data_IF_951612272695
#
_entry.id   IF_951612272695
#
_cell.length_a   1.000
_cell.length_b   1.000
_cell.length_c   1.000
_cell.angle_alpha   90.00
_cell.angle_beta   90.00
_cell.angle_gamma   90.00
#
_symmetry.space_group_name_H-M   'P 1'
#
loop_
_entity.id
_entity.type
_entity.pdbx_description
1 polymer ?
#
# COMPACT_ATOMS: atom_id res chain seq x y z
N UNK A 1 3.27 -10.13 -14.96
CA UNK A 1 2.15 -10.88 -14.53
C UNK A 1 0.66 -10.96 -15.12
N UNK A 2 0.43 -11.82 -14.99
CA UNK A 2 -0.96 -11.98 -15.57
C UNK A 2 -2.33 -11.70 -15.00
N UNK A 3 -3.30 -11.19 -15.23
CA UNK A 3 -4.24 -10.21 -14.85
C UNK A 3 -4.93 -10.96 -13.26
N UNK A 4 -5.00 -12.30 -13.31
CA UNK A 4 -5.67 -13.21 -12.27
C UNK A 4 -4.67 -12.90 -11.18
N UNK A 5 -3.42 -13.12 -11.09
CA UNK A 5 -2.23 -13.14 -10.46
C UNK A 5 -2.03 -12.00 -9.80
N UNK A 6 -2.16 -10.39 -10.93
CA UNK A 6 -2.53 -9.34 -10.29
C UNK A 6 -3.37 -9.00 -9.20
N UNK A 7 -4.33 -9.50 -9.36
CA UNK A 7 -5.81 -9.44 -8.77
C UNK A 7 -5.68 -9.98 -7.33
N UNK A 8 -5.60 -11.48 -7.36
CA UNK A 8 -4.94 -12.04 -6.01
C UNK A 8 -3.75 -11.61 -5.10
N UNK A 9 -2.69 -10.94 -6.01
CA UNK A 9 -2.01 -10.32 -5.17
C UNK A 9 -1.99 -8.92 -4.64
N UNK A 10 -2.85 -8.35 -5.14
CA UNK A 10 -3.41 -6.98 -4.66
C UNK A 10 -4.18 -7.51 -3.95
N UNK A 11 -5.02 -8.20 -3.64
CA UNK A 11 -5.73 -8.82 -2.59
C UNK A 11 -4.65 -9.16 -1.29
N UNK A 12 -3.97 -9.93 -1.88
CA UNK A 12 -2.81 -10.20 -0.66
C UNK A 12 -2.19 -9.22 0.51
N UNK A 13 -1.69 -8.21 -0.42
CA UNK A 13 -0.98 -7.06 0.17
C UNK A 13 -2.04 -6.11 0.48
N UNK A 14 -3.61 -5.81 0.18
CA UNK A 14 -4.54 -5.25 0.83
C UNK A 14 -5.08 -5.73 2.48
N UNK A 15 -4.94 -7.73 2.23
CA UNK A 15 -5.01 -7.80 3.49
C UNK A 15 -4.14 -7.68 4.58
N UNK A 16 -2.77 -7.87 4.03
CA UNK A 16 -1.78 -7.49 4.69
C UNK A 16 -1.78 -6.11 5.44
N UNK A 17 -2.09 -4.98 4.48
CA UNK A 17 -2.46 -3.53 5.08
C UNK A 17 -3.50 -3.32 6.19
N UNK A 18 -4.74 -3.86 6.17
CA UNK A 18 -6.03 -4.38 6.89
C UNK A 18 -5.51 -4.58 7.91
N UNK A 19 -5.04 -5.86 7.75
CA UNK A 19 -4.65 -7.01 9.29
C UNK A 19 -3.45 -6.07 10.16
N UNK A 20 -2.23 -5.62 10.07
CA UNK A 20 -1.50 -4.77 10.15
C UNK A 20 -2.19 -3.57 10.92
N UNK A 21 -2.79 -2.70 9.73
CA UNK A 21 -3.26 -1.42 10.43
C UNK A 21 -4.07 -1.79 11.36
N UNK A 22 -4.79 -2.73 11.39
CA UNK A 22 -6.54 -2.80 12.18
C UNK A 22 -5.68 -3.47 13.71
N UNK A 23 -4.42 -4.44 13.53
CA UNK A 23 -3.45 -4.87 14.69
C UNK A 23 -2.62 -3.48 15.69
N UNK A 24 -2.09 -2.73 14.83
CA UNK A 24 -1.49 -1.04 15.35
C UNK A 24 -2.48 -0.23 15.85
N UNK A 25 -4.12 -0.40 15.44
CA UNK A 25 -5.04 0.57 15.81
C UNK A 25 -5.30 -0.10 17.17
N UNK A 26 -5.44 -1.67 17.24
CA UNK A 26 -5.61 -1.99 18.48
C UNK A 26 -4.72 -1.98 19.99
N UNK A 27 -3.47 -1.89 19.08
CA UNK A 27 -2.46 -2.58 20.34
C UNK A 27 -1.83 -1.24 20.95
N UNK A 28 -1.97 -0.38 19.95
CA UNK A 28 -1.78 1.47 20.41
C UNK A 28 -2.75 2.00 21.59
N UNK A 29 -3.68 1.34 21.49
CA UNK A 29 -5.05 2.11 22.16
C UNK A 29 -5.04 3.43 22.19
N UNK A 30 -5.44 3.78 20.99
CA UNK A 30 -5.79 5.11 20.61
C UNK A 30 -6.11 6.78 20.89
N UNK A 31 -6.51 6.17 22.33
CA UNK A 31 -7.38 7.02 23.15
C UNK A 31 -6.22 7.05 24.43
N UNK A 32 -5.44 6.76 24.15
CA UNK A 32 -4.21 6.91 25.69
C UNK A 32 -2.94 7.99 25.33
N UNK A 33 -3.61 8.88 25.79
CA UNK A 33 -2.36 10.03 25.15
C UNK A 33 -0.90 9.80 25.55
N UNK A 34 -0.58 8.96 26.99
CA UNK A 34 0.59 8.70 27.27
C UNK A 34 1.27 7.42 26.14
N UNK A 35 0.37 7.16 25.38
CA UNK A 35 1.48 6.02 24.43
C UNK A 35 1.99 7.11 23.43
N UNK A 36 3.62 6.84 23.01
CA UNK A 36 4.42 7.83 22.45
C UNK A 36 4.16 7.38 20.78
N UNK A 37 3.13 6.08 20.82
CA UNK A 37 3.13 5.78 19.15
C UNK A 37 1.76 6.85 18.63
N UNK A 38 0.89 7.52 19.37
CA UNK A 38 -0.12 8.45 19.31
C UNK A 38 -0.06 9.40 18.97
N UNK A 39 0.08 10.17 17.36
CA UNK A 39 0.55 11.27 17.22
C UNK A 39 -0.06 11.51 15.65
N UNK A 40 0.05 12.68 15.46
CA UNK A 40 -1.10 12.87 14.48
C UNK A 40 -0.84 12.11 12.68
N UNK A 41 0.80 12.18 13.02
CA UNK A 41 1.72 11.95 11.82
C UNK A 41 1.25 10.45 11.95
N UNK A 42 1.42 9.42 13.04
CA UNK A 42 1.46 8.27 12.69
C UNK A 42 -0.32 7.61 12.95
N UNK A 43 -1.39 8.58 13.38
CA UNK A 43 -2.36 8.22 12.56
C UNK A 43 -2.83 8.41 11.12
N UNK A 44 -2.59 9.10 10.42
CA UNK A 44 -2.21 9.96 9.28
C UNK A 44 -1.71 9.02 8.53
N UNK A 45 -0.74 8.09 8.99
CA UNK A 45 -0.13 7.27 8.05
C UNK A 45 -0.69 5.60 8.17
N UNK A 46 -1.53 5.32 9.69
CA UNK A 46 -2.22 4.18 9.79
C UNK A 46 -3.56 4.38 8.86
N UNK A 47 -4.17 5.64 8.54
CA UNK A 47 -5.46 5.58 7.66
C UNK A 47 -5.28 5.54 6.45
N UNK A 48 -3.92 5.82 6.56
CA UNK A 48 -3.37 5.48 4.67
C UNK A 48 -3.33 4.12 4.53
N UNK A 49 -2.59 3.25 5.08
CA UNK A 49 -2.79 2.30 5.36
C UNK A 49 -3.32 1.45 5.71
N UNK A 50 -4.81 1.64 6.08
CA UNK A 50 -6.50 1.29 6.01
C UNK A 50 -6.78 1.42 4.79
N UNK A 51 -7.04 2.82 4.24
CA UNK A 51 -7.41 3.30 2.95
C UNK A 51 -6.73 2.55 1.84
N UNK A 52 -5.56 2.48 1.70
CA UNK A 52 -5.27 1.73 1.03
C UNK A 52 -5.47 0.27 0.55
N UNK A 53 -5.63 -0.44 1.65
CA UNK A 53 -5.71 -1.84 2.12
C UNK A 53 -7.27 -2.27 1.74
N UNK A 54 -7.88 -1.27 2.17
CA UNK A 54 -9.51 -1.28 1.67
C UNK A 54 -9.87 -1.19 -0.22
N UNK A 55 -8.65 -0.42 -0.47
CA UNK A 55 -8.88 -0.38 -2.19
C UNK A 55 -8.92 -1.42 -2.70
N UNK A 56 -6.98 -1.76 -2.26
CA UNK A 56 -6.91 -2.90 -3.52
C UNK A 56 -7.86 -4.32 -2.96
N UNK A 57 -8.35 -4.44 -1.66
CA UNK A 57 -9.00 -5.49 -1.83
C UNK A 57 -10.22 -5.48 -2.38
N UNK A 58 -10.78 -3.90 -2.43
CA UNK A 58 -12.38 -3.95 -3.25
C UNK A 58 -12.42 -3.83 -4.81
N UNK A 59 -11.52 -3.71 -5.56
CA UNK A 59 -11.14 -3.74 -6.73
C UNK A 59 -10.30 -4.90 -7.08
N UNK A 60 -9.31 -5.70 -6.16
CA UNK A 60 -8.34 -6.85 -6.36
C UNK A 60 -9.85 -7.97 -6.13
N UNK A 61 -11.27 -7.79 -5.53
CA UNK A 61 -12.20 -8.92 -5.86
C UNK A 61 -13.14 -8.86 -6.61
N UNK A 62 -13.69 -7.25 -6.99
CA UNK A 62 -14.95 -7.08 -7.86
C UNK A 62 -15.06 -6.67 -9.46
N UNK A 63 -13.43 -6.19 -10.12
CA UNK A 63 -13.41 -5.62 -10.83
C UNK A 63 -12.18 -6.45 -11.67
N UNK A 64 -12.39 -6.71 -13.18
CA UNK A 64 -10.71 -6.79 -13.79
C UNK A 64 -10.03 -5.53 -13.72
N UNK A 65 -8.80 -6.00 -14.08
CA UNK A 65 -7.62 -5.06 -13.90
C UNK A 65 -7.78 -3.68 -14.45
N UNK A 66 -8.79 -3.97 -16.11
CA UNK A 66 -8.88 -3.16 -17.20
C UNK A 66 -9.77 -2.29 -16.44
N UNK A 67 -10.78 -2.59 -15.20
CA UNK A 67 -11.80 -1.34 -14.98
C UNK A 67 -11.61 -0.65 -13.73
N UNK A 68 -10.04 -0.91 -13.14
CA UNK A 68 -9.19 -0.15 -12.11
C UNK A 68 -9.08 1.33 -12.49
N UNK A 69 -9.51 2.42 -12.20
CA UNK A 69 -9.48 3.30 -12.26
C UNK A 69 -8.22 4.36 -12.40
N UNK A 70 -7.90 5.17 -13.16
CA UNK A 70 -6.21 5.70 -13.29
C UNK A 70 -5.56 5.67 -12.06
N UNK A 71 -6.37 6.29 -10.79
CA UNK A 71 -6.72 7.29 -9.89
C UNK A 71 -5.57 6.32 -8.64
N UNK A 72 -6.02 4.98 -9.05
CA UNK A 72 -5.47 3.80 -8.15
C UNK A 72 -4.43 3.92 -8.22
N UNK A 73 -3.24 4.38 -9.09
CA UNK A 73 -2.02 4.54 -9.62
C UNK A 73 -1.40 5.38 -8.52
N UNK A 74 -2.11 6.78 -8.91
CA UNK A 74 -1.72 7.78 -7.69
C UNK A 74 -2.20 7.40 -6.40
N UNK A 75 -2.78 6.79 -5.80
CA UNK A 75 -2.87 5.96 -4.56
C UNK A 75 -1.73 5.11 -4.22
N UNK A 76 -1.55 4.04 -5.22
CA UNK A 76 -0.70 3.23 -4.75
C UNK A 76 0.80 3.81 -4.70
N UNK A 77 0.98 4.95 -5.45
CA UNK A 77 2.27 5.90 -5.23
C UNK A 77 2.08 6.60 -3.97
N UNK A 78 1.25 7.18 -3.63
CA UNK A 78 1.48 7.78 -2.63
C UNK A 78 1.43 6.39 -1.31
N UNK A 79 1.10 5.50 -1.48
CA UNK A 79 1.42 4.55 -0.33
C UNK A 79 3.34 4.07 -0.50
N UNK A 80 3.24 3.60 -1.83
CA UNK A 80 5.01 3.73 -1.45
C UNK A 80 5.70 4.78 -0.96
N UNK A 81 5.31 6.13 -0.91
CA UNK A 81 6.16 7.23 -0.55
C UNK A 81 5.86 7.22 0.86
N UNK A 82 4.36 7.01 1.29
CA UNK A 82 4.15 6.61 2.81
C UNK A 82 5.53 5.46 2.97
N UNK A 83 5.19 4.11 2.74
CA UNK A 83 6.08 3.42 3.59
C UNK A 83 7.51 3.74 3.41
N UNK A 84 7.92 4.56 2.32
CA UNK A 84 9.40 5.30 1.19
C UNK A 84 9.71 5.85 2.73
N UNK A 85 8.70 6.63 2.95
CA UNK A 85 9.15 7.28 4.40
C UNK A 85 9.89 7.33 5.47
N UNK A 86 8.35 6.11 6.31
CA UNK A 86 8.63 5.23 7.02
C UNK A 86 10.47 4.56 7.60
N UNK A 87 10.56 4.02 6.05
CA UNK A 87 12.05 2.84 6.21
C UNK A 87 12.77 4.46 6.01
N UNK A 88 13.09 5.63 5.44
CA UNK A 88 13.79 6.16 5.66
C UNK A 88 13.73 6.69 6.85
N UNK A 89 13.03 6.88 8.09
CA UNK A 89 13.10 7.47 8.95
C UNK A 89 13.81 5.76 9.95
N UNK A 90 13.75 5.30 9.86
CA UNK A 90 14.55 4.13 10.07
C UNK A 90 16.25 3.85 9.82
N UNK A 91 16.33 4.23 8.57
CA UNK A 91 17.79 4.37 8.06
C UNK A 91 18.36 6.18 8.64
N UNK A 92 17.76 7.04 8.82
CA UNK A 92 18.20 8.50 9.45
C UNK A 92 18.05 8.26 10.97
N UNK A 93 17.99 7.19 11.49
CA UNK A 93 17.90 6.83 13.27
C UNK A 93 17.13 7.87 13.80
N UNK A 94 16.10 8.35 13.31
CA UNK A 94 14.94 8.74 14.25
C UNK A 94 14.20 8.93 15.18
N UNK A 95 14.32 8.97 16.23
CA UNK A 95 14.06 8.49 17.88
C UNK A 95 12.60 8.84 17.83
N UNK A 96 11.73 7.76 16.18
CA UNK A 96 10.47 7.63 16.90
C UNK A 96 10.15 6.12 17.55
N UNK A 97 9.03 5.68 18.19
CA UNK A 97 9.28 4.76 18.32
C UNK A 97 8.34 3.33 17.87
N UNK A 98 8.27 3.75 16.38
CA UNK A 98 8.16 3.01 15.08
C UNK A 98 9.29 2.28 14.93
N UNK A 99 10.41 3.10 14.43
CA UNK A 99 11.23 2.80 14.22
C UNK A 99 12.32 1.93 15.11
N UNK A 100 11.87 1.99 16.29
CA UNK A 100 12.91 1.49 16.95
C UNK A 100 12.16 -0.55 17.48
N UNK A 101 11.31 -0.25 16.70
CA UNK A 101 11.01 -1.53 16.56
C UNK A 101 11.24 -2.45 15.48
N UNK A 102 11.77 -3.73 15.34
CA UNK A 102 12.52 -4.25 14.45
C UNK A 102 11.37 -4.94 13.30
N UNK A 103 10.24 -5.61 14.38
CA UNK A 103 9.19 -6.38 13.99
C UNK A 103 8.03 -5.10 12.46
N UNK A 104 8.18 -4.32 13.04
CA UNK A 104 7.52 -3.17 12.39
C UNK A 104 8.19 -2.61 11.30
N UNK A 105 9.69 -2.86 11.22
CA UNK A 105 10.45 -2.59 10.16
C UNK A 105 10.33 -3.24 9.04
N UNK A 106 10.44 -4.68 9.74
CA UNK A 106 10.11 -5.29 8.69
C UNK A 106 9.09 -5.69 8.19
N UNK A 107 7.49 -5.75 8.62
CA UNK A 107 6.99 -5.36 8.33
C UNK A 107 6.39 -4.20 7.18
N UNK A 108 6.87 -3.61 7.52
CA UNK A 108 6.84 -2.21 6.73
C UNK A 108 7.72 -2.06 5.35
N UNK A 109 8.78 -2.96 5.34
CA UNK A 109 9.72 -3.29 4.20
C UNK A 109 8.75 -4.58 3.12
N UNK A 110 8.13 -5.04 4.15
CA UNK A 110 7.07 -6.43 3.20
C UNK A 110 5.98 -5.40 2.43
N UNK A 111 5.20 -4.81 3.56
CA UNK A 111 4.09 -3.61 2.77
C UNK A 111 5.06 -3.03 1.69
N UNK A 112 5.92 -2.37 1.65
CA UNK A 112 6.58 -1.32 0.57
C UNK A 112 7.31 -1.88 -0.79
N UNK A 113 7.30 -3.62 -0.62
CA UNK A 113 7.87 -4.23 -1.67
C UNK A 113 6.17 -4.63 -2.54
N UNK A 114 5.43 -5.16 -1.66
CA UNK A 114 3.91 -5.43 -2.24
C UNK A 114 2.93 -4.37 -2.69
N UNK A 115 3.53 -3.29 -2.34
CA UNK A 115 2.46 -2.06 -2.92
C UNK A 115 3.44 -1.49 -4.18
N UNK A 116 4.40 -1.72 -4.26
CA UNK A 116 5.69 -1.20 -5.27
C UNK A 116 5.47 -2.28 -6.09
N UNK A 117 5.23 -3.86 -6.19
CA UNK A 117 5.28 -4.65 -7.37
C UNK A 117 3.48 -4.49 -7.65
N UNK A 118 2.59 -3.99 -7.17
CA UNK A 118 1.11 -3.99 -7.79
C UNK A 118 1.28 -2.55 -8.32
N UNK A 119 1.82 -1.64 -7.58
CA UNK A 119 2.23 -0.58 -8.49
C UNK A 119 2.85 -0.58 -9.66
N UNK A 120 3.83 -1.35 -9.88
CA UNK A 120 4.72 -1.71 -11.35
C UNK A 120 3.88 -2.22 -12.17
N UNK A 121 3.10 -3.51 -11.78
CA UNK A 121 2.45 -4.01 -12.55
C UNK A 121 1.26 -4.20 -12.88
N UNK A 122 0.57 -2.88 -12.49
CA UNK A 122 -0.81 -2.55 -13.03
C UNK A 122 -0.35 -0.86 -13.89
N UNK A 123 0.72 -0.14 -13.71
CA UNK A 123 1.48 0.55 -14.40
C UNK A 123 1.51 -0.04 -16.12
N UNK A 124 2.16 -1.42 -15.73
CA UNK A 124 2.80 -2.18 -16.66
C UNK A 124 1.52 -2.41 -17.60
N UNK A 125 0.70 -3.20 -16.93
CA UNK A 125 -0.85 -4.04 -17.54
C UNK A 125 -1.11 -2.56 -18.81
N UNK A 126 -1.64 -1.43 -17.90
CA UNK A 126 -2.02 -0.09 -18.75
C UNK A 126 -1.25 -0.18 -19.68
N UNK A 127 -0.25 0.25 -19.41
CA UNK A 127 0.56 0.16 -20.75
C UNK A 127 0.47 -0.53 -21.92
N UNK A 128 0.92 -1.45 -21.75
CA UNK A 128 0.52 -3.28 -22.73
C UNK A 128 -1.52 -2.78 -23.27
N UNK A 129 -1.94 -2.22 -22.50
CA UNK A 129 -3.12 -2.45 -22.83
C UNK A 129 -3.43 -1.24 -23.83
N UNK A 130 -3.12 -0.38 -23.79
CA UNK A 130 -3.12 1.17 -24.48
C UNK A 130 -1.76 1.07 -25.63
N UNK A 131 -0.75 0.49 -25.82
CA UNK A 131 -0.34 -0.32 -27.16
C UNK A 131 -1.27 -1.55 -27.76
N UNK A 132 -1.67 -2.11 -27.47
CA UNK A 132 -2.69 -2.98 -27.99
C UNK A 132 -3.70 -2.21 -28.90
N UNK A 133 -4.91 -1.27 -27.59
CA UNK A 133 -5.89 -0.65 -28.54
C UNK A 133 -4.91 0.66 -29.63
N UNK A 134 -4.25 1.14 -29.75
CA UNK A 134 -3.31 1.78 -30.36
C UNK A 134 -3.26 0.75 -32.09
N UNK A 135 -2.66 -0.35 -31.63
CA UNK A 135 -2.15 -1.16 -32.54
C UNK A 135 -3.21 -1.71 -33.25
N UNK A 136 -4.75 -2.03 -32.76
CA UNK A 136 -6.00 -2.40 -33.36
C UNK A 136 -6.72 -1.36 -34.22
N UNK A 137 -6.17 0.16 -33.79
CA UNK A 137 -7.10 1.22 -34.87
C UNK A 137 -5.10 1.83 -35.91
N UNK A 138 -4.42 0.88 -35.90
CA UNK A 138 -3.55 0.99 -36.72
C UNK A 138 -2.99 2.31 -36.66
N UNK A 139 -2.65 2.70 -35.41
CA UNK A 139 -1.59 3.69 -35.06
C UNK A 139 -0.55 3.08 -34.93
#
# INVERSE_FOLDING_TARGET
MNEQRLRRFAVGVGVLLLLEGLALAVGVRLTDPSNPWVSPKNDLLLSLDLLVGAVLCWFGRRSEVGEWPSTLGSILLVAVVVHGFRVWEVVAGRSDAFVTSTPLVAVTLVKLVGVGVVFVAFARYRADRRTAERLARGE
#
